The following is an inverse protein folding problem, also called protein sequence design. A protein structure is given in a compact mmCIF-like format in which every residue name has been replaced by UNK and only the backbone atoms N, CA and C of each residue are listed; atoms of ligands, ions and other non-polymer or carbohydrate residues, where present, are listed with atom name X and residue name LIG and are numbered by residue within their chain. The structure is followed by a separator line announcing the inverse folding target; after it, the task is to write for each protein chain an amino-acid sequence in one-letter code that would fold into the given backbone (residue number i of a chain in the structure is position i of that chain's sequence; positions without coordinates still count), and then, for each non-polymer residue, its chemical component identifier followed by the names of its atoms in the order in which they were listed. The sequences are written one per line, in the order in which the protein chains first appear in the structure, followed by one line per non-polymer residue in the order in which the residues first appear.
data_IF_235216470512
#
_entry.id   IF_235216470512
#
_cell.length_a   1.000
_cell.length_b   1.000
_cell.length_c   1.000
_cell.angle_alpha   90.00
_cell.angle_beta   90.00
_cell.angle_gamma   90.00
#
_symmetry.space_group_name_H-M   'P 1'
#
loop_
_entity.id
_entity.type
_entity.pdbx_description
1 polymer ?
#
# COMPACT_ATOMS: atom_id res chain seq x y z
N UNK A 1 -57.33 11.73 -12.56
CA UNK A 1 -56.79 10.98 -13.13
C UNK A 1 -55.49 11.49 -12.53
N UNK A 2 -54.91 10.34 -11.52
CA UNK A 2 -53.68 10.77 -10.89
C UNK A 2 -52.53 10.19 -11.37
N UNK A 3 -50.97 11.74 -11.65
CA UNK A 3 -49.97 10.81 -12.09
C UNK A 3 -49.13 10.81 -10.48
N UNK A 4 -48.71 9.62 -10.67
CA UNK A 4 -47.64 8.79 -9.30
C UNK A 4 -46.38 9.58 -9.67
N UNK A 5 -45.84 10.48 -9.25
CA UNK A 5 -44.73 10.46 -9.22
C UNK A 5 -43.19 9.63 -8.02
N UNK A 6 -42.84 8.96 -9.05
CA UNK A 6 -41.87 7.84 -7.93
C UNK A 6 -40.10 8.25 -8.08
N UNK A 7 -40.59 8.74 -6.59
CA UNK A 7 -38.74 9.13 -6.33
C UNK A 7 -38.10 7.97 -5.97
N UNK A 8 -36.92 7.98 -7.25
CA UNK A 8 -35.88 7.31 -7.17
C UNK A 8 -34.84 7.42 -6.07
N UNK A 9 -34.77 7.11 -4.59
CA UNK A 9 -33.21 7.24 -4.12
C UNK A 9 -31.93 6.46 -5.18
N UNK A 10 -30.91 8.01 -4.65
CA UNK A 10 -30.04 7.60 -5.08
C UNK A 10 -28.90 6.93 -4.71
N UNK A 11 -28.03 5.55 -4.98
CA UNK A 11 -27.68 4.43 -4.20
C UNK A 11 -26.47 5.66 -4.03
N UNK A 12 -25.66 5.82 -3.09
CA UNK A 12 -24.42 5.95 -2.38
C UNK A 12 -22.72 5.32 -3.62
N UNK A 13 -21.90 6.08 -3.98
CA UNK A 13 -20.92 5.52 -4.90
C UNK A 13 -20.47 4.12 -4.74
N UNK A 14 -20.01 3.54 -5.29
CA UNK A 14 -19.59 2.13 -5.60
C UNK A 14 -18.09 2.83 -6.14
N UNK A 15 -16.96 2.81 -5.72
CA UNK A 15 -15.39 3.56 -6.08
C UNK A 15 -15.40 2.34 -7.81
N UNK A 16 -15.02 3.65 -8.57
CA UNK A 16 -14.98 2.99 -9.97
C UNK A 16 -13.58 2.58 -10.07
N UNK A 17 -12.98 1.64 -9.90
CA UNK A 17 -11.90 1.47 -10.60
C UNK A 17 -12.10 0.73 -11.91
N UNK A 18 -11.90 1.50 -12.36
CA UNK A 18 -11.20 1.32 -14.09
C UNK A 18 -9.82 0.34 -14.28
N UNK A 19 -10.47 -0.65 -14.54
CA UNK A 19 -9.65 -1.81 -15.34
C UNK A 19 -9.23 -1.31 -16.30
N UNK A 20 -7.82 -0.60 -17.00
CA UNK A 20 -7.75 -0.72 -18.34
C UNK A 20 -6.41 -1.47 -18.68
N UNK A 21 -6.53 -2.77 -19.48
CA UNK A 21 -5.52 -3.74 -19.77
C UNK A 21 -5.06 -3.17 -21.08
N UNK A 22 -3.52 -2.57 -20.37
CA UNK A 22 -2.60 -2.21 -21.56
C UNK A 22 -1.32 -3.78 -21.57
N UNK A 23 -0.72 -4.22 -22.48
CA UNK A 23 -0.32 -5.37 -23.16
C UNK A 23 1.07 -5.27 -22.43
N UNK A 24 1.38 -4.60 -21.59
CA UNK A 24 2.61 -4.20 -20.72
C UNK A 24 2.25 -4.65 -19.07
N UNK A 25 1.92 -5.55 -18.57
CA UNK A 25 1.36 -6.12 -17.56
C UNK A 25 0.12 -5.09 -16.76
N UNK A 26 -0.45 -5.75 -16.02
CA UNK A 26 -1.72 -5.40 -15.69
C UNK A 26 -1.21 -3.88 -14.43
N UNK A 27 -1.44 -2.72 -15.07
CA UNK A 27 -1.56 -1.46 -14.97
C UNK A 27 -2.52 -1.47 -14.37
N UNK A 28 -2.83 -1.14 -13.13
CA UNK A 28 -4.06 -0.50 -12.80
C UNK A 28 -4.00 0.84 -12.11
N UNK A 29 -4.80 2.24 -12.63
CA UNK A 29 -5.16 3.68 -12.64
C UNK A 29 -5.52 4.26 -11.14
N UNK A 30 -5.06 4.42 -9.98
CA UNK A 30 -5.67 5.06 -9.03
C UNK A 30 -6.23 6.40 -9.17
N UNK A 31 -7.17 6.61 -8.49
CA UNK A 31 -7.28 8.36 -8.88
C UNK A 31 -7.22 8.74 -7.41
N UNK A 32 -6.53 10.04 -6.95
CA UNK A 32 -6.17 9.93 -5.58
C UNK A 32 -7.51 11.48 -5.20
N UNK A 33 -7.68 11.66 -3.70
CA UNK A 33 -8.42 12.59 -3.69
C UNK A 33 -8.32 13.76 -4.25
N UNK A 34 -7.82 14.22 -4.70
CA UNK A 34 -7.45 15.74 -5.96
C UNK A 34 -7.56 15.51 -7.20
N UNK A 35 -8.15 14.31 -7.40
CA UNK A 35 -8.54 13.85 -8.78
C UNK A 35 -7.08 13.38 -9.60
N UNK A 36 -5.72 13.67 -9.46
CA UNK A 36 -4.27 13.25 -9.45
C UNK A 36 -5.12 11.59 -9.58
N UNK A 37 -4.37 10.83 -11.21
CA UNK A 37 -4.09 10.04 -11.80
C UNK A 37 -3.01 9.21 -11.31
N UNK A 38 -2.69 7.90 -10.91
CA UNK A 38 -1.44 7.59 -10.25
C UNK A 38 -1.73 5.81 -11.32
N UNK A 39 -0.46 5.71 -11.70
CA UNK A 39 -0.33 4.40 -12.21
C UNK A 39 0.06 3.27 -11.27
N UNK A 40 -0.69 2.27 -11.34
CA UNK A 40 -0.21 1.37 -9.76
C UNK A 40 0.25 0.00 -10.86
N UNK A 41 1.57 -0.62 -10.49
CA UNK A 41 2.09 -2.23 -10.80
C UNK A 41 2.49 -3.16 -9.98
N UNK A 42 2.95 -4.17 -10.49
CA UNK A 42 3.67 -5.19 -9.59
C UNK A 42 4.95 -4.36 -9.67
N UNK A 43 5.68 -4.53 -8.33
CA UNK A 43 7.20 -4.64 -8.24
C UNK A 43 7.84 -5.55 -9.49
N UNK A 44 8.69 -4.88 -10.02
CA UNK A 44 9.82 -5.48 -11.02
C UNK A 44 11.37 -5.45 -10.44
N UNK A 45 12.16 -6.42 -10.89
CA UNK A 45 13.56 -6.64 -10.29
C UNK A 45 13.96 -4.73 -11.01
N UNK A 46 13.76 -4.47 -12.09
CA UNK A 46 14.14 -3.32 -12.69
C UNK A 46 14.23 -2.00 -11.52
N UNK A 47 13.31 -2.25 -10.51
CA UNK A 47 13.00 -1.25 -10.08
C UNK A 47 13.85 -0.99 -9.48
N UNK A 48 14.82 -1.01 -8.72
CA UNK A 48 15.87 -1.08 -7.63
C UNK A 48 16.60 0.34 -7.27
N UNK A 49 16.75 0.66 -8.86
CA UNK A 49 17.23 1.87 -8.81
C UNK A 49 15.91 2.71 -8.05
N UNK A 50 14.88 2.79 -8.93
CA UNK A 50 14.19 3.78 -8.53
C UNK A 50 13.48 3.75 -7.44
N UNK A 51 13.58 2.79 -6.45
CA UNK A 51 13.37 2.77 -4.84
C UNK A 51 14.74 2.80 -4.00
N UNK A 52 15.65 3.00 -4.62
CA UNK A 52 16.50 3.86 -4.45
C UNK A 52 16.33 5.27 -3.92
N UNK A 53 16.19 6.12 -5.37
CA UNK A 53 15.84 7.08 -5.93
C UNK A 53 14.77 7.83 -4.86
N UNK A 54 13.72 6.92 -4.88
CA UNK A 54 12.47 7.10 -3.82
C UNK A 54 13.09 7.47 -2.28
N UNK A 55 13.56 6.39 -2.21
CA UNK A 55 14.67 6.59 -0.27
C UNK A 55 15.28 8.30 -0.03
N UNK A 56 16.32 8.08 -1.33
CA UNK A 56 16.85 9.52 -1.28
C UNK A 56 15.95 10.67 -1.39
N UNK A 57 14.84 10.93 -1.93
CA UNK A 57 13.97 11.99 -1.96
C UNK A 57 13.05 12.26 -0.77
N UNK A 58 12.84 10.91 0.67
CA UNK A 58 12.32 11.27 1.53
C UNK A 58 12.72 12.13 2.27
N UNK A 59 12.05 12.67 3.46
CA UNK A 59 12.66 13.31 4.93
C UNK A 59 12.78 12.23 5.78
N UNK A 60 13.99 12.95 6.70
CA UNK A 60 14.34 12.10 7.53
C UNK A 60 13.50 10.98 8.33
N UNK A 61 12.55 12.10 8.55
CA UNK A 61 11.40 11.68 9.78
C UNK A 61 10.71 10.25 8.59
N UNK A 62 10.35 10.29 7.81
CA UNK A 62 9.91 9.79 6.65
C UNK A 62 10.84 8.40 6.85
N UNK A 63 11.99 8.41 6.69
CA UNK A 63 13.18 7.07 6.66
C UNK A 63 12.76 6.76 7.95
N UNK A 64 13.39 7.17 8.84
CA UNK A 64 12.94 6.97 10.29
C UNK A 64 11.64 6.41 10.79
N UNK A 65 10.60 6.96 10.54
CA UNK A 65 9.12 6.38 10.58
C UNK A 65 9.02 4.65 10.20
N UNK A 66 9.90 4.44 8.31
CA UNK A 66 9.68 3.10 7.89
C UNK A 66 10.51 2.61 8.33
N UNK A 67 12.05 2.53 8.55
CA UNK A 67 12.86 1.93 9.00
C UNK A 67 13.66 1.68 10.53
N UNK A 68 12.91 2.49 11.15
CA UNK A 68 13.40 2.58 12.43
C UNK A 68 14.58 3.20 12.97
N UNK A 69 15.41 3.50 12.00
CA UNK A 69 16.55 4.01 12.67
C UNK A 69 16.89 5.11 11.32
N UNK A 70 18.11 5.79 11.40
CA UNK A 70 18.65 6.88 10.55
C UNK A 70 18.78 5.67 9.47
N UNK A 71 19.16 6.30 7.97
CA UNK A 71 19.52 5.49 6.70
C UNK A 71 19.19 6.87 5.83
N UNK A 72 20.92 6.89 5.44
CA UNK A 72 21.28 7.94 3.77
C UNK A 72 21.15 7.78 2.97
N UNK A 73 20.73 6.55 3.13
CA UNK A 73 20.63 5.61 1.63
C UNK A 73 19.85 4.30 1.70
N UNK A 74 19.21 3.90 0.38
CA UNK A 74 19.03 2.44 0.32
C UNK A 74 20.23 1.88 -0.25
N UNK A 75 20.69 0.69 0.36
CA UNK A 75 22.10 -0.05 -0.24
C UNK A 75 22.01 -1.03 -1.84
N UNK A 76 22.21 -0.62 -2.39
CA UNK A 76 21.80 -2.10 -3.63
C UNK A 76 21.56 -3.13 -3.38
N UNK A 77 22.16 -3.73 -2.46
CA UNK A 77 21.52 -5.24 -1.71
C UNK A 77 20.56 -5.23 -1.05
N UNK A 78 20.06 -4.19 -0.62
CA UNK A 78 18.80 -4.01 0.08
C UNK A 78 17.34 -3.64 -1.20
N UNK A 79 17.92 -2.40 -2.08
CA UNK A 79 16.85 -2.45 -3.08
C UNK A 79 16.92 -3.05 -3.95
N UNK A 80 17.57 -4.33 -4.18
CA UNK A 80 17.43 -5.76 -5.30
C UNK A 80 16.39 -6.66 -4.00
N UNK A 81 16.84 -6.64 -3.25
CA UNK A 81 15.88 -7.71 -2.37
C UNK A 81 14.56 -7.16 -2.10
N UNK A 82 14.01 -5.82 -2.32
CA UNK A 82 13.35 -5.44 -2.40
C UNK A 82 12.61 -5.22 -3.51
N UNK A 83 12.95 -5.13 -4.78
CA UNK A 83 13.02 -5.62 -5.85
C UNK A 83 12.19 -6.71 -6.56
N UNK A 84 13.05 -8.00 -5.85
CA UNK A 84 13.06 -9.35 -6.38
C UNK A 84 11.87 -9.52 -5.24
N UNK A 85 11.02 -9.78 -5.93
CA UNK A 85 9.78 -10.94 -4.99
C UNK A 85 9.61 -11.90 -5.58
N UNK A 86 8.93 -12.92 -5.19
CA UNK A 86 8.72 -14.23 -5.97
C UNK A 86 7.11 -14.08 -6.46
N UNK A 87 6.31 -13.10 -5.75
CA UNK A 87 4.99 -13.04 -6.60
C UNK A 87 3.89 -13.51 -5.52
N UNK A 88 4.66 -14.52 -4.88
CA UNK A 88 3.94 -15.53 -3.62
C UNK A 88 3.96 -15.38 -1.99
N UNK A 89 4.67 -15.38 -1.30
CA UNK A 89 5.38 -15.21 -0.38
C UNK A 89 6.38 -13.34 -0.24
N UNK A 90 6.27 -13.29 -1.19
CA UNK A 90 7.04 -11.81 -1.36
C UNK A 90 6.13 -11.61 -2.80
N UNK A 91 5.64 -9.78 -1.72
CA UNK A 91 4.51 -9.22 -3.05
C UNK A 91 4.56 -7.64 -2.79
N UNK A 92 4.34 -6.90 -3.87
CA UNK A 92 5.00 -5.63 -3.82
C UNK A 92 4.38 -4.70 -4.53
N UNK A 93 3.67 -4.09 -4.52
CA UNK A 93 2.89 -2.71 -5.80
C UNK A 93 3.69 -1.83 -5.39
N UNK A 94 4.08 -0.75 -6.71
CA UNK A 94 4.62 0.84 -6.78
C UNK A 94 3.66 1.20 -7.30
N UNK A 95 3.52 2.74 -7.06
CA UNK A 95 2.88 3.70 -7.94
C UNK A 95 4.02 4.45 -8.49
N UNK A 96 3.77 4.72 -9.50
CA UNK A 96 4.76 5.30 -10.37
C UNK A 96 4.09 7.17 -10.34
N UNK A 97 5.12 8.08 -10.46
CA UNK A 97 5.13 9.57 -10.65
C UNK A 97 4.27 9.52 -11.57
N UNK A 98 2.87 10.41 -11.18
CA UNK A 98 2.30 10.98 -12.85
C UNK A 98 3.04 12.30 -13.24
N UNK A 99 3.95 12.24 -13.08
CA UNK A 99 4.91 13.52 -13.96
C UNK A 99 6.23 12.54 -14.78
N UNK A 100 6.49 11.54 -14.36
CA UNK A 100 7.63 10.84 -14.52
C UNK A 100 7.37 9.46 -14.01
N UNK A 101 7.02 8.66 -15.16
CA UNK A 101 7.05 6.78 -15.00
C UNK A 101 7.63 6.50 -14.92
N UNK A 102 9.08 6.56 -15.07
CA UNK A 102 10.15 6.12 -14.65
C UNK A 102 10.75 5.76 -13.10
N UNK A 103 9.63 7.06 -12.19
CA UNK A 103 9.84 7.29 -11.05
C UNK A 103 8.94 6.25 -9.88
N UNK A 104 9.43 5.79 -8.83
CA UNK A 104 8.18 5.10 -8.02
C UNK A 104 8.56 6.32 -6.68
N UNK A 105 7.03 6.28 -6.39
CA UNK A 105 6.44 7.19 -5.59
C UNK A 105 6.05 6.65 -4.26
N UNK A 106 5.35 5.40 -4.24
CA UNK A 106 4.84 4.79 -3.15
C UNK A 106 5.52 3.71 -3.78
N UNK A 107 5.14 2.71 -2.53
CA UNK A 107 5.64 1.25 -2.37
C UNK A 107 4.74 0.71 -1.21
N UNK A 108 3.65 -0.52 -1.52
CA UNK A 108 3.09 -0.77 -0.38
C UNK A 108 3.52 -2.53 -0.69
N UNK A 109 4.09 -3.41 0.58
CA UNK A 109 4.50 -4.61 0.64
C UNK A 109 4.02 -5.82 1.45
N UNK A 110 3.84 -7.04 0.90
CA UNK A 110 3.99 -7.93 2.21
C UNK A 110 5.06 -9.31 2.20
N UNK A 111 5.79 -9.80 3.18
CA UNK A 111 6.46 -10.38 3.20
C UNK A 111 6.07 -11.10 4.41
N UNK A 112 5.78 -13.09 3.42
CA UNK A 112 4.66 -13.96 3.87
C UNK A 112 5.69 -15.24 4.85
N UNK A 113 6.12 -15.11 6.05
CA UNK A 113 6.77 -16.21 6.96
C UNK A 113 6.31 -17.70 5.98
N UNK A 114 7.58 -18.40 5.17
CA UNK A 114 6.87 -19.79 4.20
C UNK A 114 6.10 -20.31 5.41
N UNK A 115 4.93 -21.28 4.58
CA UNK A 115 4.00 -22.32 5.23
C UNK A 115 2.59 -21.55 6.06
N UNK A 116 3.27 -20.32 6.60
CA UNK A 116 1.92 -19.51 7.36
C UNK A 116 0.67 -19.01 6.49
N UNK A 117 -0.07 -18.19 7.29
CA UNK A 117 -1.17 -17.34 6.48
C UNK A 117 -1.18 -16.22 7.25
N UNK A 118 0.44 -15.64 7.39
CA UNK A 118 0.85 -14.46 8.57
C UNK A 118 1.46 -14.02 7.52
N UNK A 119 1.72 -12.34 6.87
CA UNK A 119 2.99 -11.83 6.60
C UNK A 119 2.68 -10.62 7.26
N UNK A 120 4.33 -10.07 6.65
CA UNK A 120 4.55 -8.97 7.79
C UNK A 120 4.16 -7.94 6.78
N UNK A 121 3.70 -6.57 6.93
CA UNK A 121 2.93 -5.24 5.82
C UNK A 121 3.79 -4.35 6.26
N UNK A 122 4.40 -3.61 5.30
CA UNK A 122 4.99 -2.37 5.19
C UNK A 122 4.37 -1.17 4.02
N UNK A 123 4.18 -0.11 4.13
CA UNK A 123 4.33 1.14 2.77
C UNK A 123 5.15 1.98 3.30
N UNK A 124 5.35 2.29 2.24
CA UNK A 124 5.80 3.89 2.26
C UNK A 124 5.48 4.53 0.86
N UNK A 125 5.13 6.45 1.08
CA UNK A 125 4.49 6.91 0.00
C UNK A 125 5.77 8.44 -0.05
N UNK A 126 6.00 8.78 -0.68
CA UNK A 126 6.78 9.78 -0.87
C UNK A 126 6.28 11.22 0.19
N UNK A 127 6.93 12.07 0.45
CA UNK A 127 6.40 13.36 1.40
C UNK A 127 5.10 13.92 0.85
N UNK A 128 5.37 14.48 -0.62
CA UNK A 128 4.51 15.36 -1.46
C UNK A 128 3.33 14.64 -1.87
N UNK A 129 2.91 13.40 -1.88
CA UNK A 129 1.87 12.49 -2.33
C UNK A 129 1.29 11.89 -0.85
N UNK A 130 2.16 12.24 0.31
CA UNK A 130 1.16 11.86 1.66
C UNK A 130 -0.18 12.49 2.06
N UNK A 131 -1.26 12.02 2.61
CA UNK A 131 -2.55 12.27 2.70
C UNK A 131 -3.45 12.12 1.81
N UNK A 132 -2.74 12.40 0.55
CA UNK A 132 -3.97 11.98 -0.90
C UNK A 132 -5.06 10.88 -0.92
N UNK A 133 -4.78 9.99 0.12
CA UNK A 133 -5.34 8.49 -0.38
C UNK A 133 -4.28 7.27 -1.05
N UNK A 134 -3.43 7.93 -1.26
CA UNK A 134 -2.58 7.17 -2.20
C UNK A 134 -1.70 5.73 -1.42
N UNK A 135 -1.74 5.74 -0.49
CA UNK A 135 -1.04 4.59 0.58
C UNK A 135 -2.29 3.87 0.92
N UNK A 136 -3.61 4.77 1.29
CA UNK A 136 -4.66 3.66 1.78
C UNK A 136 -5.30 2.46 0.69
N UNK A 137 -5.31 3.34 -0.87
CA UNK A 137 -6.01 2.76 -2.02
C UNK A 137 -4.91 1.24 -2.61
N UNK A 138 -3.05 1.90 -2.42
CA UNK A 138 -2.43 0.70 -2.63
C UNK A 138 -2.53 -0.25 -1.87
N UNK A 139 -2.15 -0.02 -0.61
CA UNK A 139 -2.58 -0.91 0.80
C UNK A 139 -4.45 -1.72 0.21
N UNK A 140 -5.04 -1.09 0.06
CA UNK A 140 -6.37 -1.97 -0.58
C UNK A 140 -5.94 -2.90 -1.72
N UNK A 141 -5.19 -2.67 -2.57
CA UNK A 141 -5.03 -3.17 -3.63
C UNK A 141 -3.97 -4.52 -3.51
N UNK A 142 -3.18 -4.11 -2.26
CA UNK A 142 -1.89 -5.31 -1.49
C UNK A 142 -2.84 -6.07 -1.11
N UNK A 143 -4.18 -5.92 -0.02
CA UNK A 143 -5.25 -6.63 0.70
C UNK A 143 -5.64 -7.73 -0.58
N UNK A 144 -5.83 -7.11 -1.38
CA UNK A 144 -7.00 -8.12 -2.45
C UNK A 144 -5.66 -8.99 -2.89
N UNK A 145 -4.80 -9.02 -3.26
CA UNK A 145 -3.64 -9.83 -3.85
C UNK A 145 -3.50 -10.76 -3.06
N UNK A 146 -3.24 -10.39 -1.66
CA UNK A 146 -2.93 -10.84 -0.43
C UNK A 146 -3.69 -12.43 0.18
N UNK A 147 -5.07 -11.46 -0.10
CA UNK A 147 -6.35 -12.84 0.31
C UNK A 147 -6.22 -13.89 -0.86
N UNK A 148 -5.82 -13.20 -2.53
CA UNK A 148 -6.12 -14.29 -3.41
C UNK A 148 -4.79 -15.64 -3.20
N UNK A 149 -3.30 -14.95 -2.25
CA UNK A 149 -2.34 -15.98 -1.90
C UNK A 149 -2.20 -16.52 -0.88
N UNK A 150 -3.82 -16.71 -0.20
CA UNK A 150 -4.04 -17.00 1.33
C UNK A 150 -3.18 -16.80 2.39
N UNK A 151 -2.99 -15.14 2.18
CA UNK A 151 -3.05 -14.39 4.16
C UNK A 151 -3.88 -14.47 3.94
N UNK A 152 -3.88 -14.91 5.36
CA UNK A 152 -4.81 -14.34 6.15
C UNK A 152 -5.10 -13.00 7.27
N UNK A 153 -3.52 -12.89 7.74
CA UNK A 153 -3.39 -11.57 8.66
C UNK A 153 -2.07 -11.02 8.29
N UNK A 154 -2.32 -9.95 8.11
CA UNK A 154 -1.19 -8.87 8.03
C UNK A 154 -0.90 -8.50 9.33
N UNK A 155 0.80 -8.47 9.63
CA UNK A 155 1.44 -8.22 10.72
C UNK A 155 2.32 -6.56 10.37
N UNK A 156 2.03 -5.37 11.26
CA UNK A 156 2.38 -4.45 11.20
C UNK A 156 3.36 -3.96 12.38
N UNK A 157 4.56 -3.83 12.39
CA UNK A 157 5.23 -2.90 13.78
C UNK A 157 5.46 -1.32 12.76
N UNK A 158 4.86 -0.53 14.02
CA UNK A 158 4.30 0.96 13.99
C UNK A 158 4.70 1.82 15.03
N UNK A 159 5.82 2.58 14.58
CA UNK A 159 6.14 3.89 15.97
C UNK A 159 5.06 4.11 16.01
N UNK A 160 4.80 4.44 17.78
CA UNK A 160 3.43 5.31 18.15
C UNK A 160 3.43 6.75 17.84
N UNK A 161 4.60 7.66 17.29
CA UNK A 161 4.63 8.66 16.82
C UNK A 161 4.13 8.62 14.77
N UNK A 162 3.72 7.47 14.44
CA UNK A 162 3.88 7.20 12.94
C UNK A 162 2.06 7.58 12.99
N UNK A 163 2.18 8.61 12.87
CA UNK A 163 0.48 9.26 13.43
C UNK A 163 -0.48 8.81 11.59
N UNK A 164 0.47 8.90 10.35
CA UNK A 164 0.52 8.54 9.05
C UNK A 164 -0.18 7.03 9.34
N UNK A 165 0.44 5.78 9.39
CA UNK A 165 0.80 4.48 9.60
C UNK A 165 -0.88 3.97 10.18
N UNK A 166 -0.97 4.95 11.43
CA UNK A 166 -1.70 4.64 12.21
C UNK A 166 -3.29 5.01 11.89
N UNK A 167 -3.12 5.92 11.37
CA UNK A 167 -4.57 6.55 10.35
C UNK A 167 -4.86 5.58 9.15
N UNK A 168 -4.19 5.31 8.48
CA UNK A 168 -4.07 4.58 7.20
C UNK A 168 -4.75 2.88 7.53
N UNK A 169 -3.66 1.94 8.85
CA UNK A 169 -4.25 1.10 9.72
C UNK A 169 -6.00 0.78 9.81
N UNK A 170 -6.01 2.25 10.84
CA UNK A 170 -7.51 2.27 11.10
C UNK A 170 -8.55 2.53 9.99
N UNK A 171 -8.15 2.72 8.85
CA UNK A 171 -9.33 3.32 7.68
C UNK A 171 -9.23 2.13 6.58
N UNK A 172 -8.84 1.03 7.45
CA UNK A 172 -8.71 -0.24 6.23
C UNK A 172 -10.23 -0.47 6.59
N UNK A 173 -10.75 -0.60 7.88
CA UNK A 173 -12.12 -0.89 8.61
C UNK A 173 -12.28 -3.04 8.13
N UNK A 174 -10.69 -3.07 8.98
CA UNK A 174 -10.87 -4.70 9.20
C UNK A 174 -10.63 -4.48 10.42
N UNK A 175 -11.12 -5.98 11.23
CA UNK A 175 -9.94 -6.61 12.22
C UNK A 175 -9.10 -6.29 12.58
N UNK A 176 -9.29 -5.44 13.45
CA UNK A 176 -7.43 -5.39 14.22
C UNK A 176 -7.07 -5.68 15.97
N UNK A 177 -5.81 -6.25 15.92
CA UNK A 177 -5.39 -6.47 17.44
C UNK A 177 -4.08 -5.89 17.49
N UNK A 178 -3.89 -4.76 18.32
CA UNK A 178 -3.04 -4.30 18.76
C UNK A 178 -2.48 -4.18 19.84
N UNK A 179 -0.94 -4.70 19.69
CA UNK A 179 -0.17 -5.11 21.40
C UNK A 179 0.98 -4.01 21.52
N UNK A 180 1.68 -3.13 22.35
CA UNK A 180 2.25 -2.43 22.69
C UNK A 180 3.92 -3.59 23.09
N UNK A 181 5.11 -3.73 22.52
CA UNK A 181 5.97 -3.67 22.86
C UNK A 181 7.67 -3.07 22.71
N UNK A 182 7.65 -2.92 23.80
CA UNK A 182 9.41 -2.51 23.50
C UNK A 182 9.33 -0.88 22.74
N UNK A 183 8.32 -0.33 23.00
CA UNK A 183 8.15 1.70 22.59
C UNK A 183 7.58 0.98 20.71
N UNK A 184 7.16 0.06 20.22
CA UNK A 184 6.60 -0.24 18.73
C UNK A 184 4.89 -0.59 19.78
N UNK A 185 4.00 -0.35 18.02
CA UNK A 185 2.96 -1.16 18.04
C UNK A 185 2.82 -1.92 17.75
N UNK A 186 2.40 -3.51 17.30
CA UNK A 186 2.21 -4.48 16.47
C UNK A 186 0.98 -5.05 15.99
N UNK A 187 0.69 -4.31 15.42
CA UNK A 187 -1.07 -4.49 14.82
C UNK A 187 -0.86 -5.94 14.16
N UNK A 188 -1.76 -6.32 14.19
CA UNK A 188 -2.13 -8.08 13.57
C UNK A 188 -3.96 -8.00 13.20
N UNK A 189 -4.17 -7.95 11.80
CA UNK A 189 -5.43 -7.39 10.52
C UNK A 189 -5.55 -8.38 9.93
N UNK A 190 -6.89 -8.93 10.52
CA UNK A 190 -7.14 -9.65 10.05
C UNK A 190 -8.14 -10.03 9.02
N UNK A 191 -7.60 -10.32 7.81
CA UNK A 191 -8.13 -10.38 6.04
C UNK A 191 -9.29 -10.79 5.50
N UNK A 192 -9.70 -11.61 6.96
CA UNK A 192 -11.17 -13.02 6.39
C UNK A 192 -12.08 -12.76 7.79
N UNK A 193 -12.57 -11.00 8.09
CA UNK A 193 -13.60 -10.86 8.95
C UNK A 193 -14.67 -12.57 8.66
N UNK A 194 -14.86 -13.01 9.67
CA UNK A 194 -16.39 -13.31 10.10
C UNK A 194 -17.15 -12.39 10.11
N UNK A 195 -18.29 -12.88 8.74
CA UNK A 195 -19.53 -12.01 8.95
C UNK A 195 -20.90 -11.42 9.88
#
# INVERSE_FOLDING_TARGET
MRLAHTTQAGSAGEDDVQENKDDRGEHRTMVLADGTQVQVREIEPGDAPALQRLVGRLSEQSVYLRFFGPMNELSDKKAKHFAEVDGEDQYALVALDPQDDGEIVAVARYDREGGTDRAEYAALVEDRLQGRGLGLGLTHALIQAARERGVKNLEALVLPENRGMIRLLSALDLPERVRREEGTKHYSINLFPEG
#
